data_IF_089343716785
#
_entry.id   IF_089343716785
#
_cell.length_a   1.000
_cell.length_b   1.000
_cell.length_c   1.000
_cell.angle_alpha   90.00
_cell.angle_beta   90.00
_cell.angle_gamma   90.00
#
_symmetry.space_group_name_H-M   'P 1'
#
loop_
_entity.id
_entity.type
_entity.pdbx_description
1 polymer ?
#
# COMPACT_ATOMS: atom_id res chain seq x y z
N UNK A 1 35.68 -20.64 19.94
CA UNK A 1 34.67 -20.63 18.29
C UNK A 1 33.86 -18.70 18.10
N UNK A 2 34.76 -18.26 17.34
CA UNK A 2 34.52 -17.22 17.15
C UNK A 2 33.16 -16.62 16.54
N UNK A 3 32.68 -15.49 17.33
CA UNK A 3 31.70 -14.82 16.85
C UNK A 3 31.53 -14.41 15.24
N UNK A 4 32.62 -13.84 14.81
CA UNK A 4 32.19 -13.57 13.31
C UNK A 4 32.50 -14.71 12.28
N UNK A 5 33.32 -15.86 12.63
CA UNK A 5 33.58 -16.70 11.76
C UNK A 5 31.78 -17.47 11.53
N UNK A 6 30.88 -17.65 12.75
CA UNK A 6 29.95 -18.47 12.86
C UNK A 6 28.64 -17.06 12.26
N UNK A 7 28.83 -16.00 12.65
CA UNK A 7 27.73 -15.10 11.18
C UNK A 7 27.96 -14.89 9.84
N UNK A 8 29.44 -15.11 9.40
CA UNK A 8 29.62 -15.63 7.74
C UNK A 8 29.10 -16.94 7.33
N UNK A 9 29.44 -17.90 7.93
CA UNK A 9 29.08 -19.14 8.11
C UNK A 9 27.21 -19.48 7.75
N UNK A 10 27.01 -18.43 8.63
CA UNK A 10 25.28 -18.57 8.41
C UNK A 10 24.79 -17.20 7.41
N UNK A 11 25.52 -16.41 6.90
CA UNK A 11 25.30 -15.09 5.60
C UNK A 11 25.42 -16.23 4.73
N UNK A 12 26.38 -16.96 4.18
CA UNK A 12 26.11 -17.96 3.77
C UNK A 12 25.26 -18.85 3.17
N UNK A 13 24.87 -19.86 4.63
CA UNK A 13 24.37 -20.37 3.82
C UNK A 13 22.49 -20.09 4.01
N UNK A 14 22.44 -18.58 4.31
CA UNK A 14 20.82 -17.46 4.04
C UNK A 14 21.23 -17.18 2.67
N UNK A 15 22.63 -17.11 1.94
CA UNK A 15 22.72 -16.51 0.70
C UNK A 15 22.17 -17.93 -0.37
N UNK A 16 22.83 -19.05 -0.07
CA UNK A 16 22.31 -20.35 -0.56
C UNK A 16 21.20 -20.24 -0.54
N UNK A 17 20.39 -20.55 0.42
CA UNK A 17 18.57 -20.46 0.60
C UNK A 17 18.00 -19.74 -0.30
N UNK A 18 18.44 -18.59 -0.46
CA UNK A 18 18.16 -17.42 -1.77
C UNK A 18 17.98 -17.57 -2.37
N UNK A 19 19.48 -18.45 -3.38
CA UNK A 19 19.77 -18.83 -4.49
C UNK A 19 18.09 -19.89 -5.32
N UNK A 20 18.23 -21.14 -4.18
CA UNK A 20 17.05 -21.69 -4.34
C UNK A 20 15.59 -21.83 -4.12
N UNK A 21 15.69 -20.36 -3.56
CA UNK A 21 14.25 -19.92 -3.26
C UNK A 21 13.69 -20.21 -2.40
N UNK A 22 14.23 -21.15 -1.42
CA UNK A 22 14.24 -21.62 -0.13
C UNK A 22 13.54 -20.52 0.86
N UNK A 23 12.83 -20.59 2.19
CA UNK A 23 12.38 -19.85 3.18
C UNK A 23 12.18 -18.10 2.37
N UNK A 24 12.15 -18.08 1.16
CA UNK A 24 12.07 -16.62 0.24
C UNK A 24 10.75 -16.06 0.53
N UNK A 25 10.55 -15.41 1.44
CA UNK A 25 8.70 -14.74 1.91
C UNK A 25 8.72 -13.53 1.13
N UNK A 26 9.37 -12.83 0.50
CA UNK A 26 9.61 -11.67 -0.72
C UNK A 26 10.26 -11.86 -1.92
N UNK A 27 9.44 -10.90 -2.18
CA UNK A 27 10.10 -10.78 -3.95
C UNK A 27 10.48 -8.90 -4.22
N UNK A 28 11.40 -8.57 -4.19
CA UNK A 28 12.03 -7.04 -4.42
C UNK A 28 12.10 -6.93 -5.71
N UNK A 29 11.05 -5.84 -6.87
CA UNK A 29 11.64 -5.78 -7.76
C UNK A 29 12.31 -4.01 -7.50
N UNK A 30 13.16 -4.13 -8.95
CA UNK A 30 14.10 -3.20 -9.09
C UNK A 30 13.78 -2.51 -10.75
N UNK A 31 13.17 -1.37 -11.25
CA UNK A 31 13.00 -1.47 -12.41
C UNK A 31 12.09 -3.18 -12.61
N UNK A 32 12.65 -3.35 -13.59
CA UNK A 32 11.89 -4.55 -14.27
C UNK A 32 12.30 -6.13 -14.02
N UNK A 33 13.29 -5.98 -12.67
CA UNK A 33 13.80 -7.03 -12.56
C UNK A 33 13.31 -7.37 -10.71
N UNK A 34 13.36 -9.00 -10.74
CA UNK A 34 12.83 -9.64 -9.71
C UNK A 34 13.73 -10.37 -8.70
N UNK A 35 13.97 -9.91 -7.71
CA UNK A 35 14.72 -10.84 -6.41
C UNK A 35 14.08 -11.57 -5.66
N UNK A 36 14.04 -12.80 -5.42
CA UNK A 36 13.79 -13.51 -4.48
C UNK A 36 14.40 -12.80 -3.23
N UNK A 37 14.20 -12.86 -1.81
CA UNK A 37 14.87 -12.58 -0.24
C UNK A 37 13.92 -12.63 0.84
N UNK A 38 14.68 -12.75 2.03
CA UNK A 38 13.83 -13.37 3.08
C UNK A 38 13.71 -11.60 4.13
N UNK A 39 12.06 -11.36 4.29
CA UNK A 39 12.25 -10.43 4.62
C UNK A 39 13.08 -10.12 6.35
N UNK A 40 13.03 -10.90 6.91
CA UNK A 40 14.05 -11.00 8.38
C UNK A 40 15.48 -10.79 7.73
N UNK A 41 15.88 -11.16 6.82
CA UNK A 41 17.56 -10.69 6.36
C UNK A 41 17.22 -9.13 6.26
N UNK A 42 16.66 -8.52 5.55
CA UNK A 42 16.10 -7.51 4.63
C UNK A 42 15.88 -6.45 6.24
N UNK A 43 15.10 -6.66 6.67
CA UNK A 43 14.70 -5.85 7.98
C UNK A 43 16.26 -5.64 9.08
N UNK A 44 16.83 -6.99 8.93
CA UNK A 44 18.21 -7.09 9.82
C UNK A 44 19.42 -5.67 9.65
N UNK A 45 18.99 -5.89 8.19
CA UNK A 45 20.63 -4.47 7.68
C UNK A 45 19.86 -3.62 6.93
N UNK A 46 18.49 -3.20 7.07
CA UNK A 46 17.65 -2.03 6.76
C UNK A 46 16.84 -1.67 7.40
N UNK A 47 16.53 -0.23 7.78
CA UNK A 47 15.54 0.19 9.07
C UNK A 47 14.64 0.58 7.80
N UNK A 48 14.57 0.99 6.57
CA UNK A 48 13.51 0.90 5.36
C UNK A 48 13.20 -0.08 5.23
N UNK A 49 13.43 -1.27 5.17
CA UNK A 49 12.99 -2.46 5.10
C UNK A 49 12.05 -3.31 6.35
N UNK A 50 12.73 -2.54 7.37
CA UNK A 50 12.36 -2.93 8.72
C UNK A 50 10.94 -2.11 8.99
N UNK A 51 10.95 -0.98 8.85
CA UNK A 51 10.03 -0.01 9.02
C UNK A 51 8.34 -0.85 8.21
N UNK A 52 8.93 -0.95 6.96
CA UNK A 52 7.97 -1.32 5.69
C UNK A 52 6.86 -2.78 5.85
N UNK A 53 8.13 -3.53 6.47
CA UNK A 53 7.92 -5.19 6.92
C UNK A 53 7.00 -5.02 8.00
N UNK A 54 7.29 -4.22 9.27
CA UNK A 54 6.70 -4.22 10.48
C UNK A 54 4.84 -3.38 10.19
N UNK A 55 5.27 -2.20 9.54
CA UNK A 55 4.03 -1.40 9.20
C UNK A 55 3.31 -2.38 8.26
N UNK A 56 3.78 -3.00 7.32
CA UNK A 56 2.63 -3.88 6.40
C UNK A 56 2.00 -4.56 7.19
N UNK A 57 2.48 -5.65 8.47
CA UNK A 57 1.56 -6.60 9.44
C UNK A 57 0.96 -5.85 10.40
N UNK A 58 1.41 -4.11 10.44
CA UNK A 58 0.60 -3.78 11.53
C UNK A 58 -0.60 -2.53 11.00
N UNK A 59 -1.12 -2.70 9.60
CA UNK A 59 -2.06 -1.82 8.78
C UNK A 59 -3.42 -1.88 9.92
N UNK A 60 -3.65 -0.75 10.21
CA UNK A 60 -4.21 -0.36 11.19
C UNK A 60 -5.70 -0.11 10.18
N UNK A 61 -6.62 -0.99 10.30
CA UNK A 61 -7.65 -1.04 9.19
C UNK A 61 -8.31 0.68 9.61
N UNK A 62 -8.77 0.80 8.26
CA UNK A 62 -9.55 2.13 8.14
C UNK A 62 -11.24 1.67 8.43
N UNK A 63 -11.60 2.11 9.49
CA UNK A 63 -13.33 1.74 8.93
C UNK A 63 -14.14 2.99 8.78
N UNK A 64 -14.99 2.32 7.93
CA UNK A 64 -16.09 3.46 7.23
C UNK A 64 -17.23 3.96 8.58
N UNK A 65 -16.84 5.01 8.37
CA UNK A 65 -17.58 6.18 9.40
C UNK A 65 -19.16 5.74 9.27
N UNK A 66 -20.04 5.48 8.32
CA UNK A 66 -21.21 5.08 8.22
C UNK A 66 -22.11 3.91 8.64
N UNK A 67 -21.29 3.01 8.55
CA UNK A 67 -21.66 1.24 8.76
C UNK A 67 -20.32 0.58 9.91
N UNK A 68 -18.82 1.36 10.22
CA UNK A 68 -18.09 0.57 10.60
C UNK A 68 -17.48 -0.32 10.05
N UNK A 69 -17.61 -1.04 8.73
CA UNK A 69 -16.46 -1.70 8.27
C UNK A 69 -15.51 -1.52 7.97
N UNK A 70 -14.46 -2.01 8.07
CA UNK A 70 -13.17 -1.89 8.00
C UNK A 70 -11.82 -2.67 6.91
N UNK A 71 -11.64 -1.36 6.42
CA UNK A 71 -10.36 -1.73 5.04
C UNK A 71 -9.57 -2.00 5.19
N UNK A 72 -8.67 -2.65 4.54
CA UNK A 72 -6.86 -2.63 4.49
C UNK A 72 -6.22 -1.66 3.28
N UNK A 73 -7.07 -1.30 2.75
CA UNK A 73 -6.57 0.13 1.53
C UNK A 73 -7.45 1.35 2.21
N UNK A 74 -7.19 2.49 1.68
CA UNK A 74 -7.62 3.63 1.68
C UNK A 74 -8.89 3.66 0.28
N UNK A 75 -8.15 2.98 -0.55
CA UNK A 75 -8.87 2.88 -2.02
C UNK A 75 -10.40 2.30 -1.92
N UNK A 76 -10.08 0.80 -0.87
CA UNK A 76 -11.52 0.01 -0.88
C UNK A 76 -12.22 0.52 -0.12
N UNK A 77 -11.80 1.81 1.19
CA UNK A 77 -12.98 2.29 1.82
C UNK A 77 -14.05 3.45 1.19
N UNK A 78 -12.82 4.08 0.20
CA UNK A 78 -13.57 5.32 -0.90
C UNK A 78 -14.85 4.43 -1.76
N UNK A 79 -14.31 3.22 -2.70
CA UNK A 79 -15.03 2.56 -3.26
C UNK A 79 -16.41 2.04 -2.32
N UNK A 80 -16.19 1.77 -1.34
CA UNK A 80 -17.19 1.20 -0.34
C UNK A 80 -17.84 2.42 0.14
N UNK A 81 -17.79 3.62 0.50
CA UNK A 81 -18.37 4.74 0.78
C UNK A 81 -19.69 5.51 -1.11
N UNK A 82 -19.10 4.62 -1.86
CA UNK A 82 -20.23 5.49 -2.93
C UNK A 82 -21.78 3.85 -3.03
N UNK A 83 -21.63 3.63 -2.14
CA UNK A 83 -22.40 2.17 -1.86
C UNK A 83 -23.36 2.28 -1.02
N UNK A 84 -23.16 3.71 -0.53
CA UNK A 84 -24.26 3.96 0.68
C UNK A 84 -25.23 5.38 0.02
N UNK A 85 -26.30 4.54 -0.23
CA UNK A 85 -27.03 5.07 -0.59
C UNK A 85 -27.94 6.02 0.67
N UNK A 86 -27.17 7.70 0.51
CA UNK A 86 -27.61 8.30 1.42
C UNK A 86 -29.16 8.54 1.57
N UNK A 87 -29.62 7.99 2.77
CA UNK A 87 -31.13 7.73 3.37
C UNK A 87 -31.14 9.29 4.79
N UNK A 88 -30.23 9.98 4.98
CA UNK A 88 -30.93 10.83 5.97
C UNK A 88 -29.72 12.01 5.87
N UNK A 89 -30.17 13.00 5.36
CA UNK A 89 -29.38 14.01 5.52
C UNK A 89 -27.90 14.29 5.17
N UNK A 90 -28.22 14.23 3.57
CA UNK A 90 -27.86 15.53 2.45
C UNK A 90 -26.97 16.21 2.95
N UNK A 91 -25.23 15.81 3.61
CA UNK A 91 -24.24 16.94 3.89
C UNK A 91 -23.13 15.86 3.56
N UNK A 92 -22.44 16.47 2.34
CA UNK A 92 -21.69 15.55 1.48
C UNK A 92 -20.21 15.57 2.83
N UNK A 93 -19.51 14.56 3.00
CA UNK A 93 -18.33 14.38 3.62
C UNK A 93 -17.65 15.39 2.88
N UNK A 94 -16.84 16.49 3.34
CA UNK A 94 -16.21 17.60 3.04
C UNK A 94 -14.62 17.45 3.20
N UNK A 95 -14.39 16.41 1.90
CA UNK A 95 -12.97 16.23 2.21
C UNK A 95 -12.31 17.69 2.12
N UNK A 96 -11.66 18.00 2.97
CA UNK A 96 -10.81 19.01 3.24
C UNK A 96 -9.18 18.92 2.65
N UNK A 97 -9.32 18.51 1.15
CA UNK A 97 -7.67 18.84 0.79
C UNK A 97 -8.28 19.90 -0.27
N UNK A 98 -6.61 20.86 0.51
CA UNK A 98 -7.14 22.27 -0.22
C UNK A 98 -6.31 22.53 -1.99
N UNK A 99 -6.69 22.14 -2.83
CA UNK A 99 -6.71 22.42 -3.95
C UNK A 99 -8.41 22.60 -4.33
N UNK A 100 -8.48 24.24 -5.44
CA UNK A 100 -9.48 25.11 -5.81
C UNK A 100 -10.37 24.55 -6.14
N UNK A 101 -11.54 25.06 -5.71
CA UNK A 101 -12.80 24.67 -6.35
C UNK A 101 -12.72 24.46 -8.17
N UNK A 102 -13.29 23.60 -8.14
CA UNK A 102 -13.81 22.86 -9.59
C UNK A 102 -15.02 22.56 -9.35
N UNK A 103 -15.83 22.92 -9.89
CA UNK A 103 -17.39 22.67 -10.35
C UNK A 103 -17.55 20.88 -10.36
N UNK A 104 -18.29 20.79 -9.89
CA UNK A 104 -18.94 19.35 -10.40
C UNK A 104 -19.71 18.66 -11.14
N UNK A 105 -19.78 19.41 -12.34
CA UNK A 105 -19.95 19.53 -13.60
C UNK A 105 -18.97 19.65 -14.30
N UNK A 106 -17.63 20.12 -14.00
CA UNK A 106 -16.36 20.50 -14.69
C UNK A 106 -15.52 19.14 -14.33
N UNK A 107 -15.18 19.00 -13.32
CA UNK A 107 -14.73 17.28 -12.66
C UNK A 107 -15.23 16.11 -13.28
N UNK A 108 -16.67 16.21 -13.82
CA UNK A 108 -17.39 15.17 -14.08
C UNK A 108 -16.69 14.79 -15.96
N UNK A 109 -16.34 15.87 -16.38
CA UNK A 109 -16.39 16.28 -17.92
C UNK A 109 -14.66 15.68 -18.29
N UNK A 110 -14.08 16.23 -17.05
CA UNK A 110 -12.75 15.57 -17.42
C UNK A 110 -12.02 14.87 -17.42
N UNK A 111 -12.81 13.96 -16.17
CA UNK A 111 -12.73 12.86 -16.17
C UNK A 111 -13.10 11.37 -17.21
N UNK A 112 -14.10 12.02 -17.92
CA UNK A 112 -15.02 11.31 -18.88
C UNK A 112 -14.50 11.91 -19.88
N UNK A 113 -13.49 12.70 -20.31
CA UNK A 113 -12.99 13.14 -21.30
C UNK A 113 -14.56 13.50 -22.54
N UNK A 114 -15.58 14.17 -22.25
CA UNK A 114 -16.48 14.57 -22.59
C UNK A 114 -16.46 16.07 -23.20
N UNK A 115 -15.36 16.35 -24.00
CA UNK A 115 -15.46 17.51 -24.71
C UNK A 115 -16.82 18.27 -25.54
N UNK A 116 -16.97 18.70 -24.86
CA UNK A 116 -18.07 19.73 -25.35
C UNK A 116 -17.50 20.72 -26.63
N UNK A 117 -18.34 20.21 -27.89
CA UNK A 117 -18.49 20.80 -28.90
C UNK A 117 -19.44 22.07 -29.02
N UNK A 118 -18.77 23.17 -28.86
CA UNK A 118 -19.81 24.14 -28.59
C UNK A 118 -20.03 24.58 -29.92
N UNK A 119 -21.42 24.92 -30.03
CA UNK A 119 -21.56 26.14 -30.81
C UNK A 119 -21.95 26.07 -32.38
#
# INVERSE_FOLDING_TARGET
MDTASHSLVLLQQLNMQREFGFLCDCTVAIGDVYFKAHRAVLAAFSNYFKMIFIHQTRKRKISCTICGHKFLRKSQLLEHMYTHKDGRNGHPLQYSCQEKSMDRRTWWAIVHGVAKNGM
#
